data_IF_160997501365
#
_entry.id   IF_160997501365
#
_cell.length_a   1.000
_cell.length_b   1.000
_cell.length_c   1.000
_cell.angle_alpha   90.00
_cell.angle_beta   90.00
_cell.angle_gamma   90.00
#
_symmetry.space_group_name_H-M   'P 1'
#
loop_
_entity.id
_entity.type
_entity.pdbx_description
1 polymer ?
#
# COMPACT_ATOMS: atom_id res chain seq x y z
N UNK A 1 -10.37 -11.93 -11.03
CA UNK A 1 -9.37 -11.48 -9.64
C UNK A 1 -8.06 -12.90 -9.56
N UNK A 2 -7.15 -12.31 -9.85
CA UNK A 2 -6.00 -13.78 -10.18
C UNK A 2 -5.07 -13.24 -9.19
N UNK A 3 -4.11 -14.89 -9.00
CA UNK A 3 -3.11 -14.75 -8.31
C UNK A 3 -3.15 -14.63 -6.44
N UNK A 4 -3.53 -15.57 -6.08
CA UNK A 4 -3.05 -16.35 -4.61
C UNK A 4 -3.21 -17.60 -5.32
N UNK A 5 -2.52 -18.79 -6.00
CA UNK A 5 -2.75 -19.69 -6.00
C UNK A 5 -1.11 -20.39 -6.37
N UNK A 6 0.17 -19.44 -6.41
CA UNK A 6 1.52 -19.94 -6.23
C UNK A 6 2.12 -20.50 -5.08
N UNK A 7 1.86 -20.68 -4.09
CA UNK A 7 2.39 -20.97 -2.83
C UNK A 7 2.53 -22.01 -2.20
N UNK A 8 1.41 -22.79 -2.90
CA UNK A 8 1.53 -24.39 -2.10
C UNK A 8 1.90 -25.26 -2.84
N UNK A 9 2.22 -25.39 -4.16
CA UNK A 9 2.87 -26.62 -4.83
C UNK A 9 3.63 -26.91 -4.83
N UNK A 10 4.98 -25.99 -4.61
CA UNK A 10 6.59 -26.48 -4.72
C UNK A 10 7.16 -26.81 -3.80
N UNK A 11 6.25 -27.30 -2.70
CA UNK A 11 6.93 -28.31 -1.68
C UNK A 11 6.83 -29.99 -1.76
N UNK A 12 7.98 -30.33 -2.75
CA UNK A 12 8.05 -31.26 -3.31
C UNK A 12 8.41 -32.71 -2.12
N UNK A 13 7.95 -32.16 -0.54
CA UNK A 13 8.37 -32.95 1.02
C UNK A 13 6.75 -33.42 1.32
N UNK A 14 5.86 -32.56 1.20
CA UNK A 14 4.81 -32.80 2.08
C UNK A 14 3.64 -33.60 1.62
N UNK A 15 3.14 -34.88 1.59
CA UNK A 15 1.80 -35.47 1.37
C UNK A 15 0.68 -34.11 0.79
N UNK A 16 0.57 -34.06 -0.27
CA UNK A 16 -0.40 -33.69 -0.84
C UNK A 16 -2.14 -33.46 0.16
N UNK A 17 -2.33 -33.14 0.68
CA UNK A 17 -3.35 -32.82 1.48
C UNK A 17 -4.56 -32.63 0.13
N UNK A 18 -5.22 -33.42 0.21
CA UNK A 18 -6.43 -33.79 -0.96
C UNK A 18 -7.34 -33.26 0.29
N UNK A 19 -7.87 -31.80 -0.22
CA UNK A 19 -8.94 -31.06 0.63
C UNK A 19 -8.79 -29.76 0.75
N UNK A 20 -10.25 -28.71 -0.03
CA UNK A 20 -10.27 -27.81 0.14
C UNK A 20 -10.70 -27.22 1.20
N UNK A 21 -10.02 -26.37 1.85
CA UNK A 21 -9.88 -25.22 3.07
C UNK A 21 -11.39 -24.63 2.55
N UNK A 22 -12.56 -24.36 2.91
CA UNK A 22 -13.38 -23.30 3.08
C UNK A 22 -13.42 -22.08 4.28
N UNK A 23 -12.87 -21.08 3.96
CA UNK A 23 -12.65 -20.18 4.85
C UNK A 23 -13.89 -19.56 4.77
N UNK A 24 -14.42 -19.42 5.98
CA UNK A 24 -15.66 -18.06 6.22
C UNK A 24 -14.87 -16.97 7.00
N UNK A 25 -15.29 -16.12 6.43
CA UNK A 25 -15.09 -14.56 6.49
C UNK A 25 -14.98 -14.52 8.12
N UNK A 26 -13.67 -13.48 7.95
CA UNK A 26 -13.49 -13.62 9.53
C UNK A 26 -14.29 -12.23 9.99
N UNK A 27 -15.09 -12.63 10.74
CA UNK A 27 -15.69 -11.49 12.10
C UNK A 27 -15.13 -12.32 12.92
N UNK A 28 -14.23 -11.46 13.62
CA UNK A 28 -13.42 -12.02 15.34
C UNK A 28 -14.54 -12.47 16.27
N UNK A 29 -14.89 -13.42 16.66
CA UNK A 29 -15.22 -14.15 17.74
C UNK A 29 -15.22 -16.28 18.01
N UNK A 30 -14.33 -16.18 18.51
CA UNK A 30 -14.24 -17.63 18.64
C UNK A 30 -13.46 -18.85 17.95
N UNK A 31 -12.36 -19.82 18.32
CA UNK A 31 -12.19 -21.09 17.63
C UNK A 31 -13.54 -21.74 17.24
N UNK A 32 -14.34 -21.56 16.41
CA UNK A 32 -14.99 -22.54 15.64
C UNK A 32 -14.36 -23.60 15.13
N UNK A 33 -14.89 -24.67 15.58
CA UNK A 33 -14.14 -25.86 15.45
C UNK A 33 -13.92 -26.25 13.10
N UNK A 34 -13.14 -26.20 12.85
CA UNK A 34 -12.39 -26.37 11.14
C UNK A 34 -13.19 -27.41 11.29
N UNK A 35 -14.31 -27.96 10.51
CA UNK A 35 -14.31 -29.48 9.90
C UNK A 35 -13.85 -29.78 8.66
N UNK A 36 -13.01 -30.61 8.85
CA UNK A 36 -12.62 -30.69 7.40
C UNK A 36 -13.44 -32.12 6.49
N UNK A 37 -13.69 -32.03 5.72
CA UNK A 37 -14.48 -32.38 4.60
C UNK A 37 -13.58 -32.93 3.76
N UNK A 38 -13.47 -34.55 4.24
CA UNK A 38 -12.40 -35.22 3.54
C UNK A 38 -13.23 -35.92 2.19
N UNK A 39 -12.44 -35.24 0.73
CA UNK A 39 -13.14 -35.50 -1.13
C UNK A 39 -13.08 -37.51 -1.06
N UNK A 40 -12.23 -37.62 -0.29
CA UNK A 40 -12.44 -39.22 -0.21
C UNK A 40 -12.29 -40.00 1.00
N UNK A 41 -12.65 -41.50 1.39
CA UNK A 41 -12.73 -42.02 2.55
C UNK A 41 -11.19 -42.30 2.48
N UNK A 42 -9.94 -41.94 3.59
CA UNK A 42 -9.13 -41.89 3.66
C UNK A 42 -8.32 -43.63 4.06
N UNK A 43 -7.32 -44.13 2.95
CA UNK A 43 -6.77 -45.45 3.08
C UNK A 43 -5.85 -45.62 4.30
N UNK A 44 -6.03 -47.06 4.92
CA UNK A 44 -5.42 -47.38 6.28
C UNK A 44 -3.86 -47.03 6.11
N UNK A 45 -3.62 -46.77 5.25
CA UNK A 45 -1.96 -46.35 5.06
C UNK A 45 -1.76 -45.20 5.47
N UNK A 46 -3.08 -44.41 4.96
CA UNK A 46 -2.88 -42.55 5.32
C UNK A 46 -3.62 -42.54 6.62
N UNK A 47 -4.18 -42.87 7.18
CA UNK A 47 -4.75 -43.01 8.71
C UNK A 47 -3.30 -43.29 9.22
N UNK A 48 -2.23 -44.43 9.26
CA UNK A 48 -1.18 -44.90 10.41
C UNK A 48 -0.21 -43.63 9.92
N UNK A 49 -0.14 -42.83 8.86
CA UNK A 49 0.68 -41.93 8.87
C UNK A 49 0.29 -40.80 9.31
N UNK A 50 -1.17 -40.40 8.89
CA UNK A 50 -1.84 -39.43 10.38
C UNK A 50 -1.25 -39.01 11.39
N UNK A 51 -1.90 -40.99 12.14
CA UNK A 51 -1.44 -40.95 13.80
C UNK A 51 -0.08 -40.94 13.82
N UNK A 52 0.75 -41.29 13.00
CA UNK A 52 2.79 -41.31 13.23
C UNK A 52 2.99 -39.65 13.51
N UNK A 53 1.77 -38.84 13.17
CA UNK A 53 2.51 -37.46 13.08
C UNK A 53 1.87 -36.79 13.81
N UNK A 54 0.68 -37.45 14.47
CA UNK A 54 0.01 -36.74 15.71
C UNK A 54 1.28 -36.64 16.93
N UNK A 55 1.17 -35.25 17.49
CA UNK A 55 2.12 -34.80 18.06
C UNK A 55 3.51 -34.58 18.25
N UNK A 56 4.03 -35.08 16.86
CA UNK A 56 5.04 -33.88 16.10
C UNK A 56 5.10 -32.73 15.95
N UNK A 57 5.92 -32.01 16.70
CA UNK A 57 6.78 -30.78 16.38
C UNK A 57 7.02 -30.39 15.28
N UNK A 58 6.34 -30.09 14.25
CA UNK A 58 7.46 -29.75 13.07
C UNK A 58 7.63 -28.43 13.52
N UNK A 59 9.23 -27.90 13.42
CA UNK A 59 9.65 -26.83 13.99
C UNK A 59 9.58 -26.01 12.15
N UNK A 60 8.91 -24.67 12.27
CA UNK A 60 9.32 -24.24 10.93
C UNK A 60 10.42 -23.84 11.22
N UNK A 61 11.30 -24.11 10.45
CA UNK A 61 12.75 -23.62 10.07
C UNK A 61 12.98 -21.93 10.84
N UNK A 62 13.59 -21.65 11.83
CA UNK A 62 13.89 -20.59 12.69
C UNK A 62 13.04 -19.14 11.21
N UNK A 63 12.81 -18.44 11.95
CA UNK A 63 11.87 -17.22 11.79
C UNK A 63 11.55 -17.06 9.75
N UNK A 64 10.44 -17.88 9.35
CA UNK A 64 10.07 -17.29 8.00
C UNK A 64 9.66 -15.01 8.27
N UNK A 65 11.07 -14.58 8.49
CA UNK A 65 10.47 -12.89 8.39
C UNK A 65 10.16 -13.02 6.51
N UNK A 66 9.01 -12.54 6.37
CA UNK A 66 8.19 -11.93 5.65
C UNK A 66 9.50 -10.86 5.15
N UNK A 67 10.42 -11.42 3.98
CA UNK A 67 11.04 -9.89 4.13
C UNK A 67 9.83 -8.50 3.72
N UNK A 68 10.25 -8.11 4.86
CA UNK A 68 9.65 -6.12 4.12
C UNK A 68 10.18 -6.03 2.88
N UNK A 69 9.54 -5.24 2.04
CA UNK A 69 9.34 -5.19 0.90
C UNK A 69 10.22 -4.09 1.21
N UNK A 70 11.41 -3.98 0.26
CA UNK A 70 12.05 -2.71 0.34
C UNK A 70 11.66 -1.44 -0.09
N UNK A 71 11.05 -0.48 1.06
CA UNK A 71 9.99 0.45 0.71
C UNK A 71 10.76 1.49 0.07
N UNK A 72 10.49 2.24 -1.35
CA UNK A 72 10.62 2.88 -2.42
C UNK A 72 11.09 4.24 -1.29
N UNK A 73 12.05 4.44 -1.18
CA UNK A 73 12.58 6.02 -0.77
C UNK A 73 12.07 6.87 -1.66
N UNK A 74 11.11 8.15 -1.45
CA UNK A 74 10.51 8.95 -2.34
C UNK A 74 11.06 10.33 -1.98
N UNK A 75 12.49 10.69 -0.91
CA UNK A 75 13.37 11.37 -0.32
C UNK A 75 13.71 12.67 -0.78
N UNK A 76 13.62 11.63 -2.35
CA UNK A 76 14.96 12.17 -3.48
C UNK A 76 13.97 13.43 -4.21
N UNK A 77 12.95 13.19 -4.19
CA UNK A 77 11.49 14.40 -4.92
C UNK A 77 12.34 15.50 -4.36
N UNK A 78 12.07 16.69 -5.58
CA UNK A 78 12.86 17.88 -5.38
C UNK A 78 12.41 18.82 -5.92
N UNK A 79 12.02 18.81 -6.87
CA UNK A 79 10.73 19.61 -7.72
C UNK A 79 9.78 18.77 -7.95
N UNK A 80 8.46 19.70 -8.80
CA UNK A 80 7.16 19.34 -9.22
C UNK A 80 7.17 19.70 -10.60
N UNK A 81 6.80 19.28 -11.49
CA UNK A 81 6.96 19.67 -13.14
C UNK A 81 5.38 21.14 -13.09
N UNK A 82 5.45 21.92 -13.77
CA UNK A 82 4.82 23.35 -12.84
C UNK A 82 2.78 22.90 -13.84
N UNK A 83 2.32 22.96 -12.76
CA UNK A 83 0.88 22.91 -12.67
C UNK A 83 0.57 24.46 -12.74
N UNK A 84 -0.34 24.30 -13.61
CA UNK A 84 -1.28 25.26 -14.27
C UNK A 84 -2.61 24.98 -13.14
N UNK A 85 -2.78 26.11 -12.15
CA UNK A 85 -3.96 25.76 -11.22
C UNK A 85 -5.12 26.51 -11.37
N UNK A 86 -6.56 25.99 -12.13
CA UNK A 86 -7.62 27.13 -12.44
C UNK A 86 -8.46 27.06 -10.84
N UNK A 87 -9.04 27.87 -10.95
CA UNK A 87 -9.37 28.20 -9.45
C UNK A 87 -10.72 29.32 -9.90
N UNK A 88 -11.72 28.62 -10.03
CA UNK A 88 -12.82 29.30 -10.76
C UNK A 88 -13.64 29.57 -9.49
N UNK A 89 -13.39 31.58 -8.95
CA UNK A 89 -14.07 32.29 -8.57
C UNK A 89 -13.99 32.24 -7.56
N UNK A 90 -12.75 32.38 -6.93
CA UNK A 90 -12.62 33.30 -5.83
C UNK A 90 -10.95 33.91 -5.72
N UNK A 91 -10.98 34.97 -5.25
CA UNK A 91 -9.10 35.64 -5.68
C UNK A 91 -8.80 35.06 -4.76
N UNK A 92 -9.56 34.43 -3.27
CA UNK A 92 -8.66 33.84 -2.34
C UNK A 92 -8.90 31.93 -2.33
N UNK A 93 -8.06 31.28 -1.79
CA UNK A 93 -7.83 29.68 -1.87
C UNK A 93 -7.23 29.44 -0.30
N UNK A 94 -8.05 27.99 -0.29
CA UNK A 94 -7.69 27.26 0.84
C UNK A 94 -6.47 26.01 0.09
N UNK A 95 -5.88 25.25 1.42
CA UNK A 95 -5.33 23.97 0.97
C UNK A 95 -6.13 22.90 0.54
N UNK A 96 -7.54 23.12 0.77
CA UNK A 96 -8.64 22.02 0.55
C UNK A 96 -8.47 22.13 -1.19
N UNK A 97 -8.81 23.40 -1.42
CA UNK A 97 -9.19 23.21 -2.92
C UNK A 97 -8.28 23.68 -3.80
N UNK A 98 -6.51 23.67 -3.45
CA UNK A 98 -5.29 22.95 -4.04
C UNK A 98 -5.56 21.96 -4.20
N UNK A 99 -5.57 20.80 -3.14
CA UNK A 99 -4.56 19.51 -3.21
C UNK A 99 -5.54 19.02 -4.24
N UNK A 100 -6.44 19.12 -4.27
CA UNK A 100 -6.86 18.47 -5.96
C UNK A 100 -6.09 18.60 -7.08
N UNK A 101 -5.68 19.62 -7.15
CA UNK A 101 -5.32 20.10 -8.20
C UNK A 101 -3.51 19.71 -8.93
N UNK A 102 -3.71 19.46 -7.67
CA UNK A 102 -2.05 18.98 -7.10
C UNK A 102 -1.67 17.85 -7.62
N UNK A 103 -3.11 16.27 -7.53
CA UNK A 103 -3.04 15.23 -7.74
C UNK A 103 -1.96 14.75 -8.48
N UNK A 104 -2.05 15.01 -9.65
CA UNK A 104 -1.54 15.16 -11.11
C UNK A 104 -0.26 14.70 -11.00
N UNK A 105 0.01 16.41 -10.88
CA UNK A 105 1.98 16.08 -10.76
C UNK A 105 2.53 15.40 -9.88
N UNK A 106 1.48 15.35 -8.08
CA UNK A 106 2.46 14.46 -7.16
C UNK A 106 2.76 12.89 -7.98
N UNK A 107 1.52 12.46 -8.62
CA UNK A 107 1.96 11.19 -8.75
C UNK A 107 2.38 10.94 -9.96
N UNK A 108 2.60 12.35 -10.35
CA UNK A 108 3.74 12.10 -12.00
C UNK A 108 5.25 11.61 -11.14
N UNK A 109 5.67 12.72 -10.66
CA UNK A 109 7.14 12.94 -9.33
C UNK A 109 7.23 11.42 -8.84
N UNK A 110 6.17 11.17 -8.07
CA UNK A 110 6.24 9.76 -7.19
C UNK A 110 6.59 8.45 -8.49
N UNK A 111 5.78 8.35 -9.82
CA UNK A 111 5.99 7.49 -10.45
C UNK A 111 7.73 7.51 -11.46
N UNK A 112 7.89 8.35 -11.61
CA UNK A 112 9.70 8.65 -11.88
C UNK A 112 10.30 8.21 -11.06
N UNK A 113 9.95 8.24 -9.59
CA UNK A 113 10.66 7.18 -9.14
C UNK A 113 10.45 5.69 -9.08
N UNK A 114 9.76 5.39 -9.08
CA UNK A 114 8.99 4.08 -9.51
C UNK A 114 7.88 3.65 -9.41
N UNK A 115 7.44 3.84 -11.06
CA UNK A 115 6.39 3.64 -11.66
C UNK A 115 5.31 1.87 -11.02
N UNK A 116 5.53 1.87 -9.69
CA UNK A 116 4.31 0.95 -9.36
C UNK A 116 3.92 1.11 -8.14
N UNK A 117 4.35 2.85 -7.66
CA UNK A 117 3.61 3.61 -7.09
C UNK A 117 2.27 3.99 -7.25
N UNK A 118 1.46 4.23 -6.45
CA UNK A 118 0.30 4.43 -6.55
C UNK A 118 0.17 5.87 -5.37
N UNK A 119 -1.32 6.05 -5.66
CA UNK A 119 -1.75 7.26 -4.63
C UNK A 119 -2.22 6.54 -3.03
N UNK A 120 -2.02 5.55 -3.12
CA UNK A 120 -2.49 4.68 -1.91
C UNK A 120 -0.74 4.68 -0.99
N UNK A 121 0.34 4.87 -1.78
CA UNK A 121 1.47 4.70 -1.37
C UNK A 121 2.17 6.19 -0.84
N UNK A 122 1.67 7.33 -0.28
CA UNK A 122 2.00 8.38 0.11
C UNK A 122 1.21 9.30 0.21
N UNK A 123 1.04 10.46 1.07
CA UNK A 123 0.37 11.65 1.67
C UNK A 123 0.77 12.74 1.15
N UNK A 124 0.41 14.03 0.78
CA UNK A 124 1.49 15.05 0.65
C UNK A 124 0.31 16.72 1.48
N UNK A 125 0.91 17.35 1.50
CA UNK A 125 0.19 18.56 2.67
C UNK A 125 0.50 19.69 1.59
N UNK A 126 -0.06 20.91 2.12
CA UNK A 126 0.11 22.02 0.73
C UNK A 126 0.21 22.98 2.06
N UNK A 127 1.50 24.13 2.19
CA UNK A 127 1.67 25.17 2.96
C UNK A 127 1.48 26.36 2.22
N UNK A 128 0.70 26.90 2.82
CA UNK A 128 1.32 28.45 2.43
C UNK A 128 2.88 29.32 2.86
N UNK A 129 3.02 29.87 1.76
CA UNK A 129 4.83 30.02 2.05
C UNK A 129 4.61 31.91 2.37
N UNK A 130 4.64 31.98 4.01
CA UNK A 130 4.53 33.33 4.40
C UNK A 130 3.89 34.08 4.54
N UNK A 131 2.22 33.21 4.85
CA UNK A 131 1.00 34.19 4.96
C UNK A 131 0.19 32.36 5.82
N UNK A 132 -1.07 33.07 6.24
CA UNK A 132 -2.01 32.28 6.78
C UNK A 132 -3.11 31.81 5.67
N UNK A 133 -3.51 30.95 5.55
CA UNK A 133 -5.05 30.26 4.52
C UNK A 133 -6.04 31.11 5.09
N UNK A 134 -6.99 31.56 4.47
CA UNK A 134 -6.52 31.40 2.90
C UNK A 134 -5.79 32.50 2.32
N UNK A 135 -5.41 31.91 0.93
CA UNK A 135 -4.38 32.92 0.42
C UNK A 135 -4.49 33.79 -0.93
N UNK A 136 -4.56 34.94 -0.95
CA UNK A 136 -4.60 35.67 -2.39
C UNK A 136 -4.43 35.37 -3.70
N UNK A 137 -4.68 34.64 -4.31
CA UNK A 137 -4.39 34.37 -5.42
C UNK A 137 -4.20 34.78 -6.73
N UNK A 138 -4.78 36.90 -6.72
CA UNK A 138 -4.90 37.47 -7.56
C UNK A 138 -3.97 37.57 -8.52
N UNK A 139 -2.36 37.44 -7.76
CA UNK A 139 -1.51 37.44 -8.53
C UNK A 139 -0.18 35.82 -8.62
N UNK A 140 0.58 35.48 -9.48
CA UNK A 140 1.45 34.31 -8.78
C UNK A 140 1.54 34.45 -7.51
N UNK A 141 1.08 32.96 -6.38
CA UNK A 141 1.92 32.94 -5.52
C UNK A 141 2.76 31.60 -5.42
N UNK A 142 3.59 31.41 -4.22
CA UNK A 142 4.30 30.30 -4.07
C UNK A 142 3.64 29.47 -3.02
N UNK A 143 3.29 28.34 -3.24
CA UNK A 143 3.09 27.29 -2.05
C UNK A 143 4.24 26.00 -1.49
N UNK A 144 4.57 25.71 -0.43
CA UNK A 144 4.92 24.28 -0.72
C UNK A 144 4.33 23.30 -0.18
N UNK A 145 4.90 22.52 -1.66
CA UNK A 145 4.32 21.21 -1.24
C UNK A 145 5.11 20.02 -0.78
N UNK A 146 5.39 18.96 0.37
CA UNK A 146 5.38 17.91 0.79
C UNK A 146 4.98 16.53 0.69
N UNK A 147 5.26 15.94 0.29
CA UNK A 147 5.16 14.62 0.14
C UNK A 147 5.52 13.45 1.03
N UNK A 148 5.17 12.98 1.98
CA UNK A 148 5.26 11.60 3.13
C UNK A 148 5.13 10.56 2.02
N UNK A 149 6.09 9.45 2.78
CA UNK A 149 5.81 7.98 1.95
C UNK A 149 5.00 7.46 2.67
N UNK A 150 4.19 6.58 2.52
CA UNK A 150 3.30 5.40 2.71
C UNK A 150 3.24 3.89 2.61
N UNK A 151 2.86 2.63 2.99
CA UNK A 151 2.56 1.58 2.86
C UNK A 151 4.29 1.06 2.01
N UNK A 152 3.89 0.97 0.73
CA UNK A 152 5.32 0.74 -0.09
C UNK A 152 6.56 1.72 -0.52
N UNK A 153 6.03 2.70 -0.30
CA UNK A 153 7.00 3.96 0.05
C UNK A 153 7.56 4.19 1.30
N UNK A 154 8.75 5.14 1.58
CA UNK A 154 9.06 5.64 2.68
C UNK A 154 10.07 6.85 2.48
N UNK A 155 10.18 7.95 3.57
CA UNK A 155 10.94 8.71 3.13
C UNK A 155 9.82 10.27 3.35
N UNK A 156 10.36 11.28 3.19
CA UNK A 156 9.85 12.96 3.61
C UNK A 156 10.50 13.35 2.13
N UNK A 157 9.91 14.41 1.54
CA UNK A 157 10.41 15.29 0.93
C UNK A 157 10.73 16.48 1.76
N UNK A 158 12.02 17.01 1.53
CA UNK A 158 11.72 18.96 1.56
C UNK A 158 11.13 19.51 1.14
N UNK A 159 10.07 20.46 1.82
CA UNK A 159 9.06 21.54 1.11
C UNK A 159 9.88 21.90 -0.03
N UNK A 160 8.68 21.79 -1.09
CA UNK A 160 9.10 21.67 -2.60
C UNK A 160 8.12 23.43 -3.07
N UNK A 161 9.16 24.24 -3.25
CA UNK A 161 8.86 25.79 -3.86
C UNK A 161 7.57 25.27 -5.32
N UNK A 162 6.56 25.18 -5.09
CA UNK A 162 5.70 25.49 -6.63
C UNK A 162 4.64 26.77 -6.73
N UNK A 163 5.10 27.56 -7.90
CA UNK A 163 4.21 28.89 -8.15
C UNK A 163 2.81 27.94 -8.69
N UNK A 164 2.04 28.89 -8.30
CA UNK A 164 0.84 28.99 -8.68
C UNK A 164 0.44 30.03 -9.04
N UNK A 165 -0.09 29.99 -10.57
CA UNK A 165 -0.08 30.60 -11.94
C UNK A 165 -1.76 30.96 -11.68
N UNK A 166 -2.13 32.75 -11.95
CA UNK A 166 -3.35 32.62 -11.37
C UNK A 166 -2.88 33.15 -13.51
N UNK A 167 -4.35 33.03 -14.09
CA UNK A 167 -4.36 33.00 -15.72
C UNK A 167 -5.86 32.88 -15.72
#
# INVERSE_FOLDING_TARGET
>A
MDTIQQVLDNDTANPKWIGKVQYATPTILYPKTCKIILEKVPTQAEINTAKSNLNKKFRVPVDYVIPSSNKIDISGINKLDKSTIHVDDPTQTTAEQLKPQFKAVVLKAIKAIDSSLTENDYDYFIEAKGEDWPIDITNDKTVEVQIEGKNNATGQTNPIDVVIKNS
#
